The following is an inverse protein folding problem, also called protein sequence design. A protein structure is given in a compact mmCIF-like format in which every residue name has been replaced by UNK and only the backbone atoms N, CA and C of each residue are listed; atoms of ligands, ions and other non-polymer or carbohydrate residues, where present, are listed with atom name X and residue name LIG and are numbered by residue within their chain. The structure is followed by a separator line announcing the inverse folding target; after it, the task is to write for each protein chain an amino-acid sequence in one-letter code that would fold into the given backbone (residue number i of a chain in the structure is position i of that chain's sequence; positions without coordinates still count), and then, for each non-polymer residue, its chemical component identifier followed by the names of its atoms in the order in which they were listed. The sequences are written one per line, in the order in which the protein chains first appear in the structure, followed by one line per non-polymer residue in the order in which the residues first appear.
data_IF_233448466924
#
_entry.id   IF_233448466924
#
_cell.length_a   1.000
_cell.length_b   1.000
_cell.length_c   1.000
_cell.angle_alpha   90.00
_cell.angle_beta   90.00
_cell.angle_gamma   90.00
#
_symmetry.space_group_name_H-M   'P 1'
#
loop_
_entity.id
_entity.type
_entity.pdbx_description
1 polymer ?
#
# COMPACT_ATOMS: atom_id res chain seq x y z
N UNK A 1 -20.45 10.47 8.28
CA UNK A 1 -19.44 11.62 7.16
C UNK A 1 -20.74 12.22 6.53
N UNK A 2 -20.35 13.60 6.84
CA UNK A 2 -21.09 14.76 6.17
C UNK A 2 -21.07 14.41 4.62
N UNK A 3 -21.81 15.05 3.78
CA UNK A 3 -21.58 14.87 2.55
C UNK A 3 -21.22 15.95 1.80
N UNK A 4 -21.09 17.01 2.79
CA UNK A 4 -20.00 17.64 2.20
C UNK A 4 -18.16 17.75 2.28
N UNK A 5 -18.00 16.60 3.30
CA UNK A 5 -16.95 15.78 3.22
C UNK A 5 -16.57 15.30 1.87
N UNK A 6 -17.42 14.18 1.47
CA UNK A 6 -17.35 13.68 0.10
C UNK A 6 -17.41 14.62 -0.87
N UNK A 7 -18.03 15.78 -0.96
CA UNK A 7 -17.91 16.25 -1.90
C UNK A 7 -16.52 17.29 -2.52
N UNK A 8 -16.16 16.88 -0.90
CA UNK A 8 -15.00 17.94 -0.74
C UNK A 8 -13.37 17.28 -1.35
N UNK A 9 -13.84 15.90 -0.72
CA UNK A 9 -12.62 14.91 -1.34
C UNK A 9 -12.68 15.25 -3.30
N UNK A 10 -13.31 15.52 -3.81
CA UNK A 10 -14.01 15.05 -5.46
C UNK A 10 -13.29 16.62 -5.79
N UNK A 11 -13.27 17.61 -5.35
CA UNK A 11 -13.24 19.08 -5.47
C UNK A 11 -12.15 19.83 -5.34
N UNK A 12 -11.20 19.39 -4.08
CA UNK A 12 -9.76 19.83 -3.99
C UNK A 12 -8.49 18.83 -4.45
N UNK A 13 -7.38 19.61 -5.11
CA UNK A 13 -6.29 18.68 -5.47
C UNK A 13 -5.66 17.90 -4.62
N UNK A 14 -5.72 18.12 -2.76
CA UNK A 14 -5.76 17.16 -1.86
C UNK A 14 -6.26 16.10 -2.03
N UNK A 15 -7.28 16.18 -2.51
CA UNK A 15 -9.00 14.78 -2.52
C UNK A 15 -8.07 14.45 -3.99
N UNK A 16 -8.15 14.87 -5.07
CA UNK A 16 -7.65 14.18 -5.96
C UNK A 16 -6.37 13.37 -5.84
N UNK A 17 -5.11 13.91 -5.50
CA UNK A 17 -3.88 13.41 -5.39
C UNK A 17 -4.33 12.02 -4.18
N UNK A 18 -5.20 12.27 -2.78
CA UNK A 18 -5.13 11.21 -2.08
C UNK A 18 -5.83 9.71 -2.69
N UNK A 19 -7.17 10.36 -3.98
CA UNK A 19 -7.70 9.14 -4.82
C UNK A 19 -6.91 8.77 -5.45
N UNK A 20 -5.77 8.89 -6.10
CA UNK A 20 -4.37 8.63 -7.13
C UNK A 20 -4.03 7.59 -6.10
N UNK A 21 -3.32 7.95 -4.73
CA UNK A 21 -3.04 6.96 -4.15
C UNK A 21 -3.33 6.09 -3.58
N UNK A 22 -4.50 6.23 -2.82
CA UNK A 22 -5.62 4.91 -2.91
C UNK A 22 -5.64 3.95 -3.80
N UNK A 23 -6.15 4.97 -5.01
CA UNK A 23 -6.14 3.83 -6.13
C UNK A 23 -4.49 2.84 -6.76
N UNK A 24 -3.49 3.61 -6.47
CA UNK A 24 -2.17 3.04 -6.86
C UNK A 24 -1.70 2.26 -5.94
N UNK A 25 -2.05 2.03 -4.49
CA UNK A 25 -2.40 1.35 -3.53
C UNK A 25 -2.87 0.07 -4.23
N UNK A 26 -4.55 0.18 -3.96
CA UNK A 26 -5.30 -1.21 -3.97
C UNK A 26 -4.86 -1.90 -5.28
N UNK A 27 -4.29 -1.15 -6.71
CA UNK A 27 -4.23 -1.99 -7.49
C UNK A 27 -2.64 -2.48 -7.38
N UNK A 28 -1.68 -2.14 -6.39
CA UNK A 28 -0.36 -3.10 -6.27
C UNK A 28 -1.59 -4.36 -5.12
N UNK A 29 -2.18 -4.09 -4.02
CA UNK A 29 -2.59 -5.33 -3.40
C UNK A 29 -3.92 -6.42 -4.24
N UNK A 30 -4.32 -5.76 -4.94
CA UNK A 30 -5.29 -6.47 -5.81
C UNK A 30 -4.13 -7.64 -6.61
N UNK A 31 -3.60 -7.11 -7.15
CA UNK A 31 -2.48 -7.72 -8.02
C UNK A 31 -1.57 -8.79 -7.37
N UNK A 32 -1.46 -8.57 -6.23
CA UNK A 32 -0.53 -9.90 -5.04
C UNK A 32 -1.45 -11.12 -4.57
N UNK A 33 -2.88 -10.32 -4.28
CA UNK A 33 -3.65 -11.19 -3.74
C UNK A 33 -4.47 -12.42 -4.80
N UNK A 34 -4.60 -11.75 -5.99
CA UNK A 34 -5.05 -12.54 -7.08
C UNK A 34 -3.50 -13.19 -7.40
N UNK A 35 -2.77 -13.12 -7.04
CA UNK A 35 -1.29 -14.10 -7.61
C UNK A 35 -1.44 -15.26 -6.27
N UNK A 36 -1.79 -14.53 -5.21
CA UNK A 36 -1.58 -15.36 -3.77
C UNK A 36 -2.91 -16.45 -3.67
N UNK A 37 -4.07 -16.16 -4.43
CA UNK A 37 -5.63 -16.93 -4.37
C UNK A 37 -5.66 -18.06 -5.91
N UNK A 38 -4.81 -17.73 -6.41
CA UNK A 38 -4.78 -18.66 -7.76
C UNK A 38 -4.88 -20.40 -7.37
N UNK A 39 -5.38 -21.08 -8.47
CA UNK A 39 -5.42 -22.58 -7.87
C UNK A 39 -4.03 -23.44 -8.31
N UNK A 40 -3.87 -24.14 -7.16
CA UNK A 40 -2.44 -24.54 -7.07
C UNK A 40 -0.99 -23.89 -6.57
N UNK A 41 -1.69 -22.42 -5.95
CA UNK A 41 0.01 -21.45 -5.60
C UNK A 41 0.23 -22.16 -4.03
N UNK A 42 1.56 -22.66 -4.58
CA UNK A 42 2.41 -23.15 -3.28
C UNK A 42 1.86 -22.19 -2.04
N UNK A 43 2.67 -22.72 -0.56
CA UNK A 43 2.53 -21.86 1.08
C UNK A 43 4.16 -21.18 0.33
N UNK A 44 5.05 -21.48 -0.39
CA UNK A 44 6.05 -20.60 -0.33
C UNK A 44 5.79 -19.84 -1.33
N UNK A 45 4.86 -20.08 -2.45
CA UNK A 45 4.84 -18.57 -3.50
C UNK A 45 4.16 -17.42 -2.95
N UNK A 46 3.42 -17.86 -1.92
CA UNK A 46 2.38 -16.98 -0.75
C UNK A 46 3.71 -16.24 -0.61
N UNK A 47 4.69 -17.04 0.44
CA UNK A 47 5.52 -16.90 1.57
C UNK A 47 6.22 -15.05 0.19
N UNK A 48 6.78 -15.85 -0.78
CA UNK A 48 7.58 -15.46 -1.83
C UNK A 48 6.83 -14.02 -2.19
N UNK A 49 5.28 -14.26 -2.33
CA UNK A 49 4.62 -12.50 -2.96
C UNK A 49 4.65 -12.01 -1.98
N UNK A 50 4.47 -12.38 -0.23
CA UNK A 50 4.07 -11.62 0.65
C UNK A 50 5.25 -10.62 0.83
N UNK A 51 7.09 -11.25 0.84
CA UNK A 51 8.04 -10.70 0.96
C UNK A 51 8.08 -9.41 -0.08
N UNK A 52 8.07 -10.17 -1.31
CA UNK A 52 8.09 -9.26 -2.25
C UNK A 52 7.46 -7.77 -1.93
N UNK A 53 5.92 -7.91 -1.94
CA UNK A 53 5.20 -6.75 -1.67
C UNK A 53 5.24 -6.11 -0.38
N UNK A 54 5.91 -6.46 0.68
CA UNK A 54 6.68 -6.04 1.61
C UNK A 54 7.82 -4.98 1.56
N UNK A 55 8.73 -5.24 0.09
CA UNK A 55 9.76 -5.04 0.36
C UNK A 55 9.33 -3.86 -1.12
N UNK A 56 8.52 -3.56 -2.10
CA UNK A 56 7.66 -3.12 -2.58
C UNK A 56 7.49 -1.79 -1.32
N UNK A 57 6.57 -1.75 -0.60
CA UNK A 57 5.99 -0.75 0.07
C UNK A 57 7.37 -0.51 0.98
N UNK A 58 8.36 -0.76 1.30
CA UNK A 58 9.17 -0.09 2.18
C UNK A 58 10.13 0.88 0.71
N UNK A 59 10.09 0.43 -0.19
CA UNK A 59 11.32 0.94 -1.22
C UNK A 59 10.72 2.27 -1.56
N UNK A 60 9.09 2.22 -1.65
CA UNK A 60 8.09 3.18 -2.38
C UNK A 60 7.92 4.93 -1.22
N UNK A 61 8.14 4.12 0.26
CA UNK A 61 8.29 5.01 1.15
C UNK A 61 9.14 5.84 1.76
N UNK A 62 10.47 5.07 0.96
CA UNK A 62 11.61 5.45 1.11
C UNK A 62 12.31 6.83 0.30
N UNK A 63 11.80 6.47 -1.11
CA UNK A 63 11.64 6.84 -1.77
C UNK A 63 10.63 8.45 -1.98
N UNK A 64 9.56 8.45 -1.25
CA UNK A 64 8.12 9.02 -1.28
C UNK A 64 7.43 9.02 -2.54
N UNK A 65 7.69 8.04 -2.56
CA UNK A 65 6.92 7.26 -4.48
C UNK A 65 5.52 8.00 -4.64
N UNK A 66 5.30 8.71 -5.46
CA UNK A 66 4.02 9.38 -6.26
C UNK A 66 3.72 8.69 -7.39
N UNK A 67 2.65 8.25 -7.60
CA UNK A 67 2.39 7.80 -8.93
C UNK A 67 2.46 8.89 -10.24
N UNK A 68 2.64 8.71 -11.28
CA UNK A 68 3.05 9.41 -12.44
C UNK A 68 1.55 10.49 -12.56
N UNK A 69 0.53 9.49 -12.54
CA UNK A 69 -0.86 10.73 -13.00
C UNK A 69 -1.22 11.97 -12.03
N UNK A 70 0.15 11.65 -10.49
CA UNK A 70 -0.87 12.60 -9.72
C UNK A 70 0.49 13.28 -9.54
N UNK A 71 1.57 12.86 -10.06
CA UNK A 71 2.77 13.92 -10.19
C UNK A 71 2.65 15.43 -10.09
N UNK A 72 1.82 15.94 -11.36
CA UNK A 72 1.44 17.40 -11.19
C UNK A 72 1.02 17.56 -10.33
N UNK A 73 0.10 17.18 -9.83
CA UNK A 73 -0.79 17.62 -8.51
C UNK A 73 0.16 17.92 -7.15
N UNK A 74 1.05 17.10 -6.77
CA UNK A 74 2.05 17.11 -5.79
C UNK A 74 2.76 17.83 -6.22
N UNK A 75 3.49 18.00 -7.24
CA UNK A 75 4.31 19.22 -7.61
C UNK A 75 4.49 20.86 -7.82
N UNK A 76 2.52 21.12 -7.81
CA UNK A 76 1.72 22.50 -7.41
C UNK A 76 1.42 22.82 -5.98
N UNK A 77 1.10 21.66 -5.11
CA UNK A 77 1.11 21.77 -3.69
C UNK A 77 2.22 22.50 -3.27
N UNK A 78 1.83 23.71 -2.18
CA UNK A 78 2.91 24.26 -1.16
C UNK A 78 3.47 23.29 -0.60
N UNK A 79 4.53 23.64 0.25
CA UNK A 79 5.53 23.37 0.97
C UNK A 79 4.82 22.73 2.31
N UNK A 80 4.05 23.54 2.98
CA UNK A 80 3.03 23.06 4.13
C UNK A 80 2.32 21.71 4.00
N UNK A 81 1.30 21.85 3.04
CA UNK A 81 0.50 20.85 2.42
C UNK A 81 1.17 19.37 1.62
N UNK A 82 2.37 19.59 1.29
CA UNK A 82 3.36 18.83 0.84
C UNK A 82 3.81 17.81 1.77
N UNK A 83 4.02 18.64 2.63
CA UNK A 83 4.35 17.84 4.11
C UNK A 83 3.66 17.05 4.97
N UNK A 84 1.98 17.60 4.97
CA UNK A 84 1.21 16.83 5.77
C UNK A 84 0.86 15.57 5.08
N UNK A 85 0.98 15.81 3.59
CA UNK A 85 0.56 14.60 2.67
C UNK A 85 1.25 13.64 2.63
N UNK A 86 2.54 13.86 2.99
CA UNK A 86 4.20 13.12 2.55
C UNK A 86 3.43 12.52 4.27
N UNK A 87 3.56 13.05 5.34
CA UNK A 87 3.23 12.22 6.60
C UNK A 87 2.23 11.32 6.91
N UNK A 88 0.86 11.62 6.00
CA UNK A 88 -0.20 11.05 5.89
C UNK A 88 0.18 9.45 5.51
N UNK A 89 1.00 9.71 3.91
CA UNK A 89 1.12 8.73 2.96
C UNK A 89 2.11 7.71 3.76
N UNK A 90 3.80 7.99 4.32
CA UNK A 90 4.37 7.47 5.28
C UNK A 90 3.56 6.57 6.43
N UNK A 91 2.67 7.28 7.00
CA UNK A 91 1.78 6.63 8.15
C UNK A 91 1.15 5.63 7.42
N UNK A 92 0.87 5.34 6.44
CA UNK A 92 -0.27 4.93 5.63
C UNK A 92 0.74 3.49 5.55
N UNK A 93 2.00 4.05 4.92
CA UNK A 93 2.98 2.50 4.24
C UNK A 93 3.48 1.79 5.91
N UNK A 94 3.58 2.66 6.73
CA UNK A 94 4.21 1.93 7.92
C UNK A 94 3.08 1.13 8.48
N UNK A 95 1.84 1.63 8.63
CA UNK A 95 0.80 0.66 8.71
C UNK A 95 0.57 -0.90 7.97
N UNK A 96 0.78 -0.49 6.93
CA UNK A 96 0.60 -1.48 5.45
C UNK A 96 1.90 -2.32 5.86
N UNK A 97 3.12 -1.80 6.24
CA UNK A 97 4.76 -2.45 6.56
C UNK A 97 4.50 -3.63 8.06
N UNK A 98 3.60 -2.90 9.02
CA UNK A 98 3.31 -3.50 10.64
C UNK A 98 2.34 -4.48 10.01
N UNK A 99 1.55 -4.17 9.88
CA UNK A 99 0.42 -5.36 9.31
C UNK A 99 0.84 -6.76 8.22
N UNK A 100 1.90 -6.66 7.46
CA UNK A 100 2.44 -7.76 7.11
C UNK A 100 3.49 -8.17 7.57
N UNK A 101 3.91 -7.73 9.03
CA UNK A 101 5.04 -8.01 9.95
C UNK A 101 4.17 -9.48 10.22
N UNK A 102 2.75 -8.89 10.73
CA UNK A 102 1.64 -9.79 11.61
C UNK A 102 1.43 -10.74 10.87
N UNK A 103 0.77 -11.36 9.43
CA UNK A 103 0.73 -12.08 8.78
C UNK A 103 1.98 -13.19 8.85
N UNK A 104 3.35 -12.44 8.46
CA UNK A 104 4.25 -13.36 8.41
C UNK A 104 4.38 -14.16 9.06
N UNK A 105 4.32 -13.80 10.75
CA UNK A 105 4.21 -14.94 11.59
C UNK A 105 3.12 -15.71 11.57
N UNK A 106 2.31 -15.88 10.88
CA UNK A 106 0.95 -16.65 10.76
C UNK A 106 1.89 -17.90 9.50
N UNK A 107 2.31 -17.23 8.47
CA UNK A 107 2.94 -17.77 7.65
C UNK A 107 4.03 -18.86 7.78
N UNK A 108 4.84 -18.29 8.71
CA UNK A 108 6.25 -19.15 9.72
C UNK A 108 5.23 -19.91 10.12
N UNK A 109 4.94 -19.62 10.91
CA UNK A 109 4.05 -20.83 11.76
C UNK A 109 3.27 -22.42 11.03
N UNK A 110 2.70 -21.73 10.29
CA UNK A 110 2.29 -23.00 8.96
C UNK A 110 3.33 -23.53 8.21
N UNK A 111 4.87 -22.37 7.75
CA UNK A 111 5.54 -23.78 7.02
C UNK A 111 6.00 -24.71 8.50
N UNK A 112 6.49 -24.46 9.02
CA UNK A 112 7.33 -25.22 10.35
C UNK A 112 6.22 -26.41 10.53
N UNK A 113 4.98 -25.93 10.66
CA UNK A 113 4.07 -27.41 10.79
C UNK A 113 4.30 -28.51 9.89
N UNK A 114 4.52 -27.62 8.35
CA UNK A 114 4.01 -28.66 7.50
C UNK A 114 6.00 -29.36 6.80
N UNK A 115 7.16 -28.79 7.32
CA UNK A 115 8.21 -29.18 7.35
C UNK A 115 8.45 -30.11 8.35
N UNK A 116 7.80 -30.69 9.24
CA UNK A 116 7.54 -31.99 10.20
C UNK A 116 6.73 -32.79 10.04
N UNK A 117 6.41 -33.48 8.70
CA UNK A 117 5.60 -34.69 7.73
C UNK A 117 7.21 -34.99 6.91
#
# INVERSE_FOLDING_TARGET
MCPSTIKNLFTDSTGELYLWFVHGQLALFIKVILGMEKDNTTAFEVAEAHKALKINLTERKASNFILMGAKNIYRNLNEQVRNSVKEEFDGFYERCIAYLDLWRIVLETQNSFLGSI
#
